data_IF_923886715460
#
_entry.id   IF_923886715460
#
_cell.length_a   1.000
_cell.length_b   1.000
_cell.length_c   1.000
_cell.angle_alpha   90.00
_cell.angle_beta   90.00
_cell.angle_gamma   90.00
#
_symmetry.space_group_name_H-M   'P 1'
#
loop_
_entity.id
_entity.type
_entity.pdbx_description
1 polymer ?
#
# COMPACT_ATOMS: atom_id res chain seq x y z
N UNK A 1 6.29 -21.59 21.58
CA UNK A 1 6.78 -20.26 22.16
C UNK A 1 5.56 -19.76 22.69
N UNK A 2 4.16 -19.32 22.04
CA UNK A 2 3.35 -18.89 22.40
C UNK A 2 2.72 -18.99 23.94
N UNK A 3 2.54 -20.33 24.51
CA UNK A 3 2.30 -20.72 25.56
C UNK A 3 3.33 -20.14 26.64
N UNK A 4 4.63 -20.03 26.83
CA UNK A 4 5.51 -19.80 27.31
C UNK A 4 5.36 -18.00 27.80
N UNK A 5 5.11 -17.35 26.91
CA UNK A 5 4.79 -15.74 27.25
C UNK A 5 3.54 -15.61 28.19
N UNK A 6 2.40 -16.17 27.93
CA UNK A 6 1.17 -16.37 28.67
C UNK A 6 1.31 -16.46 29.98
N UNK A 7 2.33 -17.94 30.58
CA UNK A 7 2.09 -18.08 31.53
C UNK A 7 3.59 -17.45 32.53
N UNK A 8 4.09 -16.60 31.83
CA UNK A 8 5.04 -15.17 32.08
C UNK A 8 4.23 -14.33 32.94
N UNK A 9 3.04 -13.71 31.60
CA UNK A 9 1.97 -12.87 32.49
C UNK A 9 1.36 -13.01 33.89
N UNK A 10 1.34 -14.22 33.51
CA UNK A 10 0.26 -15.08 34.83
C UNK A 10 1.04 -15.01 36.34
N UNK A 11 2.54 -15.70 35.76
CA UNK A 11 3.45 -15.97 37.42
C UNK A 11 3.38 -14.79 37.54
N UNK A 12 3.32 -13.26 37.04
CA UNK A 12 4.37 -11.74 37.89
C UNK A 12 2.72 -11.45 38.50
N UNK A 13 1.63 -11.74 38.16
CA UNK A 13 0.23 -11.58 38.80
C UNK A 13 0.36 -11.57 40.64
N UNK A 14 0.89 -12.96 40.59
CA UNK A 14 1.04 -13.76 41.62
C UNK A 14 2.47 -13.31 43.08
N UNK A 15 2.76 -11.91 42.76
CA UNK A 15 3.64 -11.06 43.12
C UNK A 15 3.57 -9.43 43.46
N UNK A 16 2.59 -9.38 43.82
CA UNK A 16 1.56 -8.09 43.88
C UNK A 16 2.27 -6.43 42.89
N UNK A 17 3.39 -6.70 42.08
CA UNK A 17 3.34 -5.50 41.44
C UNK A 17 2.64 -5.49 40.46
N UNK A 18 1.66 -4.80 39.71
CA UNK A 18 1.60 -4.33 38.68
C UNK A 18 1.78 -3.66 37.53
N UNK A 19 2.70 -4.17 37.01
CA UNK A 19 3.64 -4.12 36.09
C UNK A 19 2.51 -4.20 35.04
N UNK A 20 2.04 -2.96 34.47
CA UNK A 20 0.67 -2.47 33.54
C UNK A 20 1.03 -1.77 32.39
N UNK A 21 2.01 -2.07 31.67
CA UNK A 21 2.06 -1.09 30.45
C UNK A 21 1.18 -1.07 30.14
N UNK A 22 0.89 0.94 29.98
CA UNK A 22 -0.52 1.88 29.96
C UNK A 22 -0.34 1.93 28.54
N UNK A 23 -1.31 2.46 27.76
CA UNK A 23 -1.47 2.38 26.06
C UNK A 23 -1.15 3.48 26.13
N UNK A 24 -1.37 4.72 27.05
CA UNK A 24 -1.10 6.56 27.41
C UNK A 24 0.60 6.30 27.21
N UNK A 25 0.92 5.42 28.19
CA UNK A 25 2.87 5.30 28.17
C UNK A 25 3.51 5.00 26.68
N UNK A 26 2.78 3.66 25.56
CA UNK A 26 2.85 3.78 25.03
C UNK A 26 2.74 4.90 22.96
N UNK A 27 1.45 5.69 23.47
CA UNK A 27 1.59 6.83 22.70
C UNK A 27 2.51 8.05 22.73
N UNK A 28 2.76 8.22 24.47
CA UNK A 28 3.55 9.13 24.50
C UNK A 28 5.32 8.75 23.90
N UNK A 29 6.02 7.39 24.69
CA UNK A 29 7.03 6.87 23.85
C UNK A 29 6.98 6.95 22.13
N UNK A 30 5.68 6.80 21.26
CA UNK A 30 5.82 6.71 19.86
C UNK A 30 5.88 7.93 19.21
N UNK A 31 4.78 9.19 20.27
CA UNK A 31 4.89 10.44 19.47
C UNK A 31 6.57 10.89 19.99
N UNK A 32 7.17 10.81 21.25
CA UNK A 32 8.76 11.09 21.48
C UNK A 32 9.55 10.06 19.97
N UNK A 33 9.36 8.93 20.07
CA UNK A 33 10.03 8.18 19.02
C UNK A 33 10.31 9.25 17.49
N UNK A 34 8.96 10.15 17.57
CA UNK A 34 8.99 10.44 16.07
C UNK A 34 9.89 11.38 15.83
N UNK A 35 9.54 12.59 17.22
CA UNK A 35 10.26 13.61 17.09
C UNK A 35 12.03 13.93 17.82
N UNK A 36 12.29 12.82 18.98
CA UNK A 36 13.62 12.63 19.07
C UNK A 36 14.07 13.97 19.70
N UNK A 37 12.77 14.62 20.46
CA UNK A 37 12.75 16.09 21.04
C UNK A 37 11.94 16.17 22.48
N UNK A 38 12.08 15.71 23.53
CA UNK A 38 11.78 16.27 24.51
C UNK A 38 10.61 17.47 24.72
N UNK A 39 10.82 18.50 24.74
CA UNK A 39 10.53 19.94 24.67
C UNK A 39 9.18 19.94 23.86
N UNK A 40 10.08 19.83 22.98
CA UNK A 40 8.77 19.83 21.54
C UNK A 40 7.84 19.11 21.57
N UNK A 41 7.49 17.51 21.52
CA UNK A 41 6.72 16.44 22.08
C UNK A 41 5.52 16.53 23.20
N UNK A 42 6.54 17.25 24.34
CA UNK A 42 5.58 17.83 25.48
C UNK A 42 4.57 18.56 25.25
N UNK A 43 4.92 19.79 24.52
CA UNK A 43 4.43 20.91 24.00
C UNK A 43 2.92 20.23 22.79
N UNK A 44 3.36 19.39 21.88
CA UNK A 44 2.45 18.76 20.73
C UNK A 44 1.40 17.91 21.95
N UNK A 45 2.06 17.49 22.81
CA UNK A 45 1.29 16.73 24.22
C UNK A 45 0.13 17.18 24.72
N UNK A 46 0.64 18.76 24.53
CA UNK A 46 -0.04 19.37 26.12
C UNK A 46 0.37 18.97 27.03
N UNK A 47 1.24 18.50 27.53
CA UNK A 47 1.73 17.93 29.17
C UNK A 47 3.30 19.03 29.28
N UNK A 48 3.34 19.13 30.50
CA UNK A 48 4.81 19.20 31.29
C UNK A 48 6.10 17.81 30.89
N UNK A 49 7.03 18.93 30.34
CA UNK A 49 8.14 18.45 30.12
C UNK A 49 8.67 17.21 30.96
N UNK A 50 8.94 17.42 32.54
CA UNK A 50 9.24 16.80 33.35
C UNK A 50 8.10 15.13 33.47
N UNK A 51 6.55 15.51 33.40
CA UNK A 51 5.85 14.32 33.20
C UNK A 51 5.93 13.65 32.10
N UNK A 52 6.19 13.80 30.61
CA UNK A 52 6.66 13.03 29.82
C UNK A 52 8.07 11.85 29.86
N UNK A 53 8.79 12.54 30.54
CA UNK A 53 10.13 11.99 30.96
C UNK A 53 10.18 11.03 32.08
N UNK A 54 9.31 11.12 33.07
CA UNK A 54 8.47 10.75 33.95
C UNK A 54 7.88 8.84 33.50
N UNK A 55 6.93 9.70 32.69
CA UNK A 55 6.40 8.56 31.78
C UNK A 55 7.38 7.33 30.93
N UNK A 56 8.11 7.65 30.42
CA UNK A 56 9.00 7.41 29.45
C UNK A 56 9.75 6.21 30.15
N UNK A 57 10.59 6.97 31.49
CA UNK A 57 11.61 6.40 32.47
C UNK A 57 10.92 5.13 32.90
N UNK A 58 9.54 5.31 33.03
CA UNK A 58 8.63 4.01 34.02
C UNK A 58 7.95 3.03 32.92
N UNK A 59 8.31 3.39 31.81
CA UNK A 59 7.84 2.50 30.46
C UNK A 59 9.18 2.03 30.22
N UNK A 60 10.75 2.31 30.34
CA UNK A 60 11.77 1.89 30.64
C UNK A 60 11.99 0.95 31.60
N UNK A 61 11.44 1.15 33.01
CA UNK A 61 11.81 0.53 33.72
C UNK A 61 10.58 -0.69 34.25
N UNK A 62 9.34 -0.69 33.49
CA UNK A 62 8.95 -1.66 33.12
C UNK A 62 8.93 -2.73 31.56
N UNK A 63 9.85 -2.22 31.19
CA UNK A 63 10.18 -2.97 30.09
C UNK A 63 11.34 -3.63 30.46
N UNK A 64 12.18 -3.17 31.48
CA UNK A 64 13.69 -3.83 31.68
C UNK A 64 14.71 -2.76 31.00
N UNK A 65 14.60 -2.31 29.68
CA UNK A 65 15.09 -1.99 28.72
C UNK A 65 15.47 -0.43 28.66
N UNK A 66 16.53 0.10 27.89
CA UNK A 66 16.46 1.92 27.74
C UNK A 66 15.98 1.63 26.31
N UNK A 67 15.20 2.38 26.24
CA UNK A 67 14.32 3.07 24.80
C UNK A 67 14.95 4.24 24.46
N UNK A 68 15.78 4.75 25.01
CA UNK A 68 16.59 6.43 24.33
C UNK A 68 17.68 6.62 25.39
N UNK A 69 18.31 6.97 24.45
CA UNK A 69 19.69 6.88 24.67
C UNK A 69 20.30 8.69 24.50
N UNK A 70 21.04 9.16 25.61
CA UNK A 70 21.81 10.45 25.05
C UNK A 70 22.49 10.67 24.22
N UNK A 71 22.24 11.98 22.99
CA UNK A 71 23.32 12.15 22.05
C UNK A 71 23.28 13.64 22.06
N UNK A 72 24.49 14.09 22.91
CA UNK A 72 24.75 15.61 22.86
C UNK A 72 23.72 15.98 23.75
N UNK A 73 22.98 17.23 23.22
CA UNK A 73 22.07 17.86 23.76
C UNK A 73 20.70 17.17 23.67
N UNK A 74 20.40 16.34 22.70
CA UNK A 74 19.19 15.49 22.46
C UNK A 74 18.99 13.78 22.67
N UNK A 75 18.05 13.37 22.42
CA UNK A 75 17.78 12.01 22.77
C UNK A 75 17.87 11.24 21.33
N UNK A 76 18.38 10.11 21.33
CA UNK A 76 18.11 9.27 20.11
C UNK A 76 17.65 7.50 20.37
N UNK A 77 16.62 6.71 19.57
CA UNK A 77 16.19 5.85 19.88
C UNK A 77 17.39 4.57 20.11
N UNK A 78 17.46 3.72 21.27
CA UNK A 78 18.12 3.01 20.96
C UNK A 78 17.79 1.79 20.20
N UNK A 79 18.35 0.44 19.68
CA UNK A 79 18.05 -0.69 18.86
C UNK A 79 16.54 -1.21 19.39
N UNK A 80 16.61 -1.28 21.31
CA UNK A 80 15.04 -1.62 21.58
C UNK A 80 13.60 -0.89 21.12
N UNK A 81 14.39 0.72 21.41
CA UNK A 81 13.49 1.93 21.64
C UNK A 81 12.80 1.53 19.70
N UNK A 82 13.58 1.48 18.54
CA UNK A 82 13.37 1.46 17.04
C UNK A 82 12.45 -0.01 17.09
N UNK A 83 13.13 -0.91 17.41
CA UNK A 83 12.23 -1.78 17.80
C UNK A 83 10.82 -1.92 18.16
N UNK A 84 10.61 -1.23 19.05
CA UNK A 84 9.58 -1.40 19.80
C UNK A 84 8.49 0.27 19.34
N UNK A 85 9.15 1.53 18.32
CA UNK A 85 8.51 2.02 17.37
C UNK A 85 8.19 1.37 16.22
N UNK A 86 8.66 0.61 15.34
CA UNK A 86 8.26 -0.42 14.11
C UNK A 86 6.86 -1.54 14.66
N UNK A 87 7.47 -1.53 16.00
CA UNK A 87 6.05 -2.48 15.89
C UNK A 87 4.68 -1.81 16.63
N UNK A 88 4.36 -0.58 17.64
CA UNK A 88 3.68 -0.05 17.94
C UNK A 88 3.24 0.79 16.92
N UNK A 89 3.46 1.28 15.87
CA UNK A 89 3.00 2.16 15.19
C UNK A 89 1.74 1.51 14.15
N UNK A 90 1.67 -0.13 13.58
CA UNK A 90 0.67 -0.46 13.68
C UNK A 90 -0.83 -1.08 14.30
N UNK A 91 -0.01 -1.32 15.72
CA UNK A 91 -1.25 -1.37 16.64
C UNK A 91 -1.71 -0.15 17.10
N UNK A 92 -1.31 1.03 17.14
CA UNK A 92 -1.74 2.45 17.48
C UNK A 92 -2.51 2.95 16.45
N UNK A 93 -1.84 2.29 15.54
CA UNK A 93 -3.57 2.73 14.39
C UNK A 93 -4.29 2.47 14.36
N UNK A 94 -4.16 1.00 14.42
CA UNK A 94 -5.70 0.12 14.78
C UNK A 94 -6.45 0.46 16.01
N UNK A 95 -5.85 1.28 17.02
CA UNK A 95 -6.60 1.37 17.94
C UNK A 95 -7.03 3.20 17.39
N UNK A 96 -6.67 3.37 17.04
CA UNK A 96 -7.15 5.15 16.55
C UNK A 96 -8.39 4.79 15.78
N UNK A 97 -8.58 3.62 15.15
CA UNK A 97 -9.29 3.11 14.16
C UNK A 97 -10.80 2.81 14.63
N UNK A 98 -10.82 1.92 15.54
CA UNK A 98 -11.69 1.13 16.37
C UNK A 98 -12.87 2.00 16.37
N UNK A 99 -12.76 3.74 17.07
CA UNK A 99 -14.10 4.49 17.39
C UNK A 99 -14.52 4.81 16.58
N UNK A 100 -13.92 4.96 14.58
CA UNK A 100 -14.69 5.08 13.41
C UNK A 100 -15.28 3.87 13.29
N UNK A 101 -14.63 2.77 13.68
CA UNK A 101 -15.38 1.43 12.51
C UNK A 101 -16.71 1.12 13.73
N UNK A 102 -16.70 1.24 15.14
CA UNK A 102 -17.98 1.43 15.91
C UNK A 102 -18.78 2.08 15.52
N UNK A 103 -18.35 3.40 14.96
CA UNK A 103 -19.77 4.56 14.83
C UNK A 103 -20.24 4.10 13.10
N UNK A 104 -19.60 3.13 12.45
CA UNK A 104 -19.70 2.92 10.83
C UNK A 104 -20.63 1.63 11.42
N UNK A 105 -20.32 0.95 12.69
CA UNK A 105 -21.29 -0.25 13.13
C UNK A 105 -23.12 0.31 13.28
N UNK A 106 -22.78 1.72 14.13
CA UNK A 106 -23.58 2.24 14.91
C UNK A 106 -24.64 2.71 13.53
N UNK A 107 -23.92 3.29 12.69
CA UNK A 107 -24.92 3.82 11.85
C UNK A 107 -25.76 2.92 10.36
N UNK A 108 -26.45 2.46 11.29
CA UNK A 108 -27.70 1.31 10.29
C UNK A 108 -28.13 1.34 9.08
N UNK A 109 -27.55 2.85 8.38
CA UNK A 109 -28.11 3.04 6.79
C UNK A 109 -27.17 3.53 6.12
N UNK A 110 -25.93 3.31 6.03
CA UNK A 110 -24.96 2.75 4.83
C UNK A 110 -24.18 2.04 5.05
N UNK A 111 -23.98 1.17 3.93
CA UNK A 111 -22.89 -0.36 3.91
C UNK A 111 -21.53 0.33 3.40
N UNK A 112 -20.72 0.28 3.88
CA UNK A 112 -19.53 0.21 3.83
C UNK A 112 -18.55 -0.61 2.88
N UNK A 113 -18.49 -0.48 1.96
CA UNK A 113 -17.76 -1.82 0.99
C UNK A 113 -16.12 -0.81 0.94
N UNK A 114 -15.14 -2.21 1.72
CA UNK A 114 -13.92 -1.66 1.75
C UNK A 114 -13.32 -2.68 0.61
N UNK A 115 -12.73 -1.77 -0.15
CA UNK A 115 -11.79 -2.42 -1.13
C UNK A 115 -10.30 -1.92 -1.22
N UNK A 116 -9.13 -2.85 -0.98
CA UNK A 116 -7.44 -2.50 -1.57
C UNK A 116 -7.09 -2.37 -2.31
N UNK A 117 -6.64 -1.91 -3.19
CA UNK A 117 -6.21 -1.33 -4.46
C UNK A 117 -5.14 -1.19 -4.63
N UNK A 118 -4.08 -2.17 -4.78
CA UNK A 118 -2.76 -2.56 -5.21
C UNK A 118 -2.25 -2.55 -6.98
N UNK A 119 -3.57 -2.11 -7.79
CA UNK A 119 -3.41 -2.39 -8.75
C UNK A 119 -4.13 -1.83 -9.73
N UNK A 120 -4.27 -1.43 -10.84
CA UNK A 120 -5.61 -0.81 -11.71
C UNK A 120 -6.22 0.52 -11.05
N UNK A 121 -5.98 1.29 -10.03
CA UNK A 121 -5.90 2.23 -9.44
C UNK A 121 -7.35 3.37 -10.06
N UNK A 122 -6.65 3.82 -11.58
CA UNK A 122 -7.36 4.74 -12.23
C UNK A 122 -8.94 4.09 -12.91
N UNK A 123 -8.79 2.53 -13.12
CA UNK A 123 -9.96 1.39 -13.55
C UNK A 123 -11.02 1.50 -12.43
N UNK A 124 -10.24 1.03 -11.48
CA UNK A 124 -11.27 0.99 -10.07
C UNK A 124 -11.98 2.34 -9.80
N UNK A 125 -11.37 3.48 -9.61
CA UNK A 125 -11.86 4.74 -8.89
C UNK A 125 -13.19 4.76 -10.25
N UNK A 126 -12.62 4.83 -11.23
CA UNK A 126 -13.87 5.45 -12.16
C UNK A 126 -15.31 4.39 -12.59
N UNK A 127 -15.01 3.05 -11.68
CA UNK A 127 -15.74 2.22 -11.73
C UNK A 127 -16.55 2.20 -10.66
N UNK A 128 -15.80 2.68 -9.15
CA UNK A 128 -16.86 3.50 -8.01
C UNK A 128 -17.43 4.97 -8.33
N UNK A 129 -17.34 5.52 -9.11
CA UNK A 129 -17.90 6.62 -9.74
C UNK A 129 -19.45 6.52 -10.52
N UNK A 130 -18.61 5.45 -11.42
CA UNK A 130 -19.82 4.96 -12.17
C UNK A 130 -20.95 4.03 -11.30
N UNK A 131 -20.88 3.27 -10.39
CA UNK A 131 -21.73 2.25 -9.69
C UNK A 131 -22.34 3.32 -8.60
N UNK A 132 -22.00 4.06 -7.98
CA UNK A 132 -22.37 4.98 -7.07
C UNK A 132 -23.41 5.76 -7.33
N UNK A 133 -23.47 6.43 -9.00
CA UNK A 133 -24.72 7.20 -9.48
C UNK A 133 -25.85 5.78 -9.05
N UNK A 134 -25.55 4.47 -9.15
CA UNK A 134 -27.01 3.46 -9.16
C UNK A 134 -27.16 2.96 -7.90
N UNK A 135 -26.21 3.23 -6.98
CA UNK A 135 -26.03 2.44 -5.85
C UNK A 135 -25.99 3.82 -5.07
N UNK A 136 -26.57 4.40 -4.75
CA UNK A 136 -26.60 6.22 -4.01
C UNK A 136 -26.44 5.86 -1.76
N UNK A 137 -26.88 4.11 -1.92
CA UNK A 137 -26.63 4.11 -0.20
C UNK A 137 -25.25 3.08 0.04
N UNK A 138 -24.35 3.17 -1.19
CA UNK A 138 -22.99 2.58 -0.55
C UNK A 138 -22.12 3.35 -0.42
N UNK A 139 -21.00 3.13 1.09
CA UNK A 139 -20.16 4.07 0.63
C UNK A 139 -18.78 3.44 0.44
N UNK A 140 -17.81 3.91 -0.16
CA UNK A 140 -16.51 3.37 -0.77
C UNK A 140 -15.23 3.72 0.41
N UNK A 141 -14.50 2.76 0.93
CA UNK A 141 -13.50 2.77 1.72
C UNK A 141 -12.80 2.54 0.51
N UNK A 142 -11.55 3.01 0.43
CA UNK A 142 -10.21 2.61 -0.67
C UNK A 142 -9.23 2.59 0.19
N UNK A 143 -8.53 1.23 0.30
CA UNK A 143 -6.97 1.57 1.07
C UNK A 143 -5.86 1.32 0.00
N UNK A 144 -4.45 1.26 -0.03
CA UNK A 144 -3.52 0.96 -0.45
C UNK A 144 -2.61 0.17 0.44
N UNK A 145 -2.79 -0.72 0.59
CA UNK A 145 -2.21 -1.81 1.79
C UNK A 145 -1.94 -3.15 1.71
N UNK A 146 -1.08 -3.44 1.66
CA UNK A 146 -0.17 -5.14 1.08
C UNK A 146 -0.55 -6.03 2.24
N UNK A 147 -0.55 -4.97 3.47
CA UNK A 147 -1.14 -6.59 4.46
C UNK A 147 -2.29 -6.25 4.64
N UNK A 148 -3.07 -5.37 4.31
CA UNK A 148 -4.75 -5.52 4.51
C UNK A 148 -4.96 -6.85 4.08
N UNK A 149 -5.90 -7.00 5.02
CA UNK A 149 -6.65 -8.70 4.78
C UNK A 149 -8.22 -8.35 5.33
N UNK A 150 -8.49 -7.33 5.80
CA UNK A 150 -10.05 -7.12 6.32
C UNK A 150 -10.83 -6.09 4.54
N UNK A 151 -10.68 -6.39 3.77
CA UNK A 151 -11.03 -5.72 2.71
C UNK A 151 -11.74 -6.88 1.99
N UNK A 152 -12.91 -6.21 1.18
CA UNK A 152 -14.42 -7.16 0.84
C UNK A 152 -14.15 -7.61 -0.48
N UNK A 153 -12.99 -6.46 -1.15
CA UNK A 153 -12.88 -6.60 -2.68
C UNK A 153 -11.00 -6.31 -2.34
N UNK A 154 -10.37 -6.70 -3.05
CA UNK A 154 -8.85 -6.87 -3.05
C UNK A 154 -8.38 -7.15 -4.09
N UNK A 155 -7.79 -5.95 -4.86
CA UNK A 155 -7.24 -5.87 -6.40
C UNK A 155 -5.85 -5.94 -6.41
N UNK A 156 -5.44 -6.53 -7.54
CA UNK A 156 -3.55 -7.46 -7.13
C UNK A 156 -3.07 -7.61 -8.35
N UNK A 157 -1.61 -7.72 -8.46
CA UNK A 157 -1.34 -8.35 -9.67
C UNK A 157 -0.98 -9.76 -9.47
N UNK A 158 -1.02 -11.01 -10.25
CA UNK A 158 -0.65 -11.74 -10.24
C UNK A 158 0.30 -12.80 -9.49
N UNK A 159 1.47 -11.96 -9.89
CA UNK A 159 2.70 -12.41 -9.08
C UNK A 159 2.45 -12.55 -7.55
N UNK A 160 1.77 -12.05 -6.72
CA UNK A 160 1.55 -11.63 -5.33
C UNK A 160 0.06 -13.01 -5.03
N UNK A 161 -1.04 -13.50 -6.02
CA UNK A 161 -1.39 -14.56 -6.10
C UNK A 161 -0.62 -15.89 -5.58
N UNK A 162 -1.42 -16.29 -4.11
CA UNK A 162 -1.75 -17.32 -3.54
C UNK A 162 -3.09 -18.24 -3.78
N UNK A 163 -2.97 -19.16 -4.29
CA UNK A 163 -3.96 -19.97 -4.33
C UNK A 163 -5.49 -19.77 -3.33
N UNK A 164 -6.53 -19.37 -3.29
CA UNK A 164 -7.33 -19.10 -2.01
C UNK A 164 -6.88 -20.42 -1.48
N UNK A 165 -7.30 -20.20 -0.29
CA UNK A 165 -7.23 -21.27 1.34
C UNK A 165 -8.46 -21.84 1.60
N UNK A 166 -9.84 -20.86 1.38
CA UNK A 166 -10.92 -21.09 1.34
C UNK A 166 -11.66 -20.95 0.52
N UNK A 167 -12.83 -21.67 0.70
CA UNK A 167 -14.60 -21.80 -0.64
C UNK A 167 -14.74 -20.43 -0.32
N UNK A 168 -14.23 -19.51 0.43
CA UNK A 168 -15.28 -18.40 1.06
C UNK A 168 -14.83 -17.11 0.22
N UNK A 169 -13.67 -17.79 -1.13
CA UNK A 169 -13.19 -16.79 -1.99
C UNK A 169 -13.80 -17.08 -3.30
N UNK A 170 -14.22 -16.00 -3.72
CA UNK A 170 -14.44 -15.81 -5.40
C UNK A 170 -13.18 -14.53 -5.95
N UNK A 171 -12.98 -15.25 -7.43
CA UNK A 171 -11.85 -14.29 -7.85
C UNK A 171 -11.81 -14.21 -9.53
N UNK A 172 -11.30 -13.13 -10.26
CA UNK A 172 -11.43 -12.86 -11.88
C UNK A 172 -9.89 -12.99 -11.82
N UNK A 173 -9.58 -12.63 -13.25
CA UNK A 173 -8.01 -12.68 -13.29
C UNK A 173 -8.75 -11.91 -15.13
N UNK A 174 -7.95 -10.44 -15.25
CA UNK A 174 -7.89 -9.78 -16.08
C UNK A 174 -6.47 -9.67 -16.83
N UNK A 175 -6.44 -10.05 -18.22
CA UNK A 175 -4.89 -10.18 -18.90
C UNK A 175 -4.80 -8.35 -19.51
N UNK A 176 -3.71 -7.39 -19.38
CA UNK A 176 -3.40 -6.66 -20.25
C UNK A 176 -2.59 -6.81 -20.52
N UNK A 177 -2.37 -6.05 -21.88
CA UNK A 177 -0.91 -5.60 -22.53
C UNK A 177 -0.13 -4.58 -22.35
N UNK A 178 1.17 -5.01 -21.90
CA UNK A 178 2.41 -3.79 -21.69
C UNK A 178 2.67 -3.12 -23.00
N UNK A 179 2.32 -2.00 -23.13
CA UNK A 179 3.42 -0.82 -23.84
C UNK A 179 4.79 -0.52 -23.78
N UNK A 180 5.76 0.02 -24.33
CA UNK A 180 6.05 1.11 -24.42
C UNK A 180 5.96 2.17 -24.38
N UNK A 181 6.28 2.81 -23.73
CA UNK A 181 5.66 4.55 -23.82
C UNK A 181 7.01 5.33 -23.78
N UNK A 182 6.71 5.90 -24.96
CA UNK A 182 8.07 7.00 -25.26
C UNK A 182 8.05 8.50 -25.99
N UNK A 183 8.68 9.10 -25.32
CA UNK A 183 8.21 10.66 -25.82
C UNK A 183 7.92 10.92 -27.20
N UNK A 184 7.38 12.12 -27.91
CA UNK A 184 7.00 12.33 -29.00
C UNK A 184 7.96 13.66 -28.87
N UNK A 185 8.61 14.20 -30.10
CA UNK A 185 9.03 13.58 -31.06
C UNK A 185 10.14 12.50 -30.80
N UNK A 186 10.34 11.09 -31.31
CA UNK A 186 11.48 10.21 -30.64
C UNK A 186 11.75 9.42 -32.02
N UNK A 187 12.64 8.77 -32.28
CA UNK A 187 13.31 7.64 -32.78
C UNK A 187 12.45 6.57 -33.38
N UNK A 188 11.69 6.29 -32.07
CA UNK A 188 10.40 5.41 -31.72
C UNK A 188 9.61 5.76 -32.21
N UNK A 189 8.64 6.89 -32.16
CA UNK A 189 7.26 7.36 -32.30
C UNK A 189 6.41 6.47 -33.42
N UNK A 190 7.27 6.11 -34.38
CA UNK A 190 6.18 5.90 -35.59
C UNK A 190 6.39 4.45 -35.73
N UNK A 191 7.18 3.61 -34.60
CA UNK A 191 6.76 2.39 -35.03
C UNK A 191 6.09 1.25 -34.82
N UNK A 192 5.51 0.57 -35.58
CA UNK A 192 4.60 -0.09 -35.15
C UNK A 192 4.83 -1.24 -34.08
N UNK A 193 5.88 -1.52 -34.28
CA UNK A 193 6.90 -2.32 -32.71
C UNK A 193 7.96 -2.51 -32.47
N UNK A 194 8.17 -2.91 -31.18
CA UNK A 194 9.85 -2.83 -31.12
C UNK A 194 9.98 -4.32 -29.90
N UNK A 195 11.29 -4.57 -30.56
CA UNK A 195 12.16 -5.64 -29.59
C UNK A 195 12.16 -4.76 -28.15
N UNK A 196 12.06 -5.01 -27.21
CA UNK A 196 12.54 -4.75 -25.78
C UNK A 196 13.90 -4.54 -25.48
N UNK A 197 14.68 -5.33 -25.99
CA UNK A 197 16.10 -5.64 -26.27
C UNK A 197 16.68 -4.28 -26.83
N UNK A 198 16.26 -3.46 -27.87
CA UNK A 198 16.72 -2.44 -28.52
C UNK A 198 16.51 -1.19 -27.62
N UNK A 199 15.83 -1.01 -25.87
CA UNK A 199 15.66 -0.78 -25.19
C UNK A 199 17.18 -0.85 -23.96
N UNK A 200 18.32 -1.23 -23.98
CA UNK A 200 19.45 -1.25 -23.20
C UNK A 200 19.96 0.06 -23.54
N UNK A 201 20.62 0.29 -22.25
CA UNK A 201 21.54 1.50 -22.33
C UNK A 201 20.21 2.68 -22.47
N UNK A 202 19.01 2.59 -22.85
CA UNK A 202 18.12 3.84 -22.73
C UNK A 202 17.86 3.92 -21.05
N UNK A 203 17.29 5.40 -20.92
CA UNK A 203 17.14 5.82 -19.41
C UNK A 203 15.55 5.74 -18.85
N UNK A 204 15.48 5.03 -18.17
CA UNK A 204 14.08 4.46 -17.85
C UNK A 204 13.33 5.06 -16.60
N UNK A 205 11.52 5.54 -16.74
CA UNK A 205 11.20 6.08 -15.79
C UNK A 205 10.24 5.11 -15.09
N UNK A 206 10.09 4.73 -13.78
CA UNK A 206 9.57 3.38 -13.26
C UNK A 206 8.89 3.67 -11.67
N UNK A 207 7.55 3.12 -12.01
CA UNK A 207 7.11 2.97 -10.69
C UNK A 207 8.01 2.27 -9.46
N UNK A 208 7.84 2.96 -8.59
CA UNK A 208 8.90 2.37 -7.15
C UNK A 208 7.75 1.56 -6.06
N UNK A 209 8.57 1.22 -5.62
CA UNK A 209 8.31 0.39 -4.15
C UNK A 209 7.76 -0.73 -4.67
N UNK A 210 6.99 -1.53 -3.78
CA UNK A 210 5.97 -3.22 -3.42
C UNK A 210 5.03 -3.09 -4.78
N UNK A 211 4.93 -2.51 -5.45
CA UNK A 211 3.65 -2.12 -6.61
C UNK A 211 4.55 -3.66 -7.99
N UNK A 212 3.15 -4.39 -7.69
CA UNK A 212 3.53 -5.71 -8.80
C UNK A 212 3.79 -5.47 -10.16
N UNK A 213 3.75 -3.97 -11.00
CA UNK A 213 4.28 -3.40 -12.14
C UNK A 213 5.48 -3.51 -12.34
N UNK A 214 6.78 -2.92 -11.17
CA UNK A 214 8.00 -2.71 -11.40
C UNK A 214 8.70 -3.74 -11.50
N UNK A 215 8.00 -4.79 -10.82
CA UNK A 215 9.31 -6.25 -10.73
C UNK A 215 8.36 -7.37 -12.20
N UNK A 216 7.28 -6.93 -12.45
CA UNK A 216 6.97 -7.53 -13.70
C UNK A 216 7.82 -6.67 -14.79
N UNK A 217 7.90 -5.32 -14.82
CA UNK A 217 8.55 -4.80 -16.02
C UNK A 217 10.16 -5.13 -16.25
N UNK A 218 10.54 -5.13 -14.78
CA UNK A 218 12.44 -5.51 -14.82
C UNK A 218 12.61 -7.05 -15.21
N UNK A 219 11.72 -7.65 -15.13
CA UNK A 219 11.54 -9.53 -15.24
C UNK A 219 11.79 -9.20 -16.82
N UNK A 220 10.72 -8.32 -17.94
CA UNK A 220 10.75 -8.01 -19.34
C UNK A 220 12.00 -7.58 -19.59
N UNK A 221 12.77 -7.00 -18.81
CA UNK A 221 13.69 -6.38 -19.47
C UNK A 221 15.41 -7.43 -19.20
N UNK A 222 14.84 -8.62 -18.16
CA UNK A 222 15.99 -9.32 -17.69
C UNK A 222 15.69 -10.28 -18.95
N UNK A 223 14.51 -11.02 -19.44
CA UNK A 223 14.31 -11.67 -20.52
C UNK A 223 14.59 -11.05 -21.85
N UNK A 224 14.75 -9.91 -22.04
CA UNK A 224 15.35 -9.01 -23.14
C UNK A 224 17.26 -9.32 -22.68
N UNK A 225 17.56 -9.40 -21.96
CA UNK A 225 19.06 -9.11 -22.21
C UNK A 225 19.60 -8.26 -21.10
N UNK A 226 18.96 -7.07 -20.75
CA UNK A 226 19.30 -6.45 -20.24
C UNK A 226 18.67 -5.88 -18.71
N UNK A 227 19.57 -4.98 -17.76
CA UNK A 227 19.05 -4.28 -16.43
C UNK A 227 18.61 -2.87 -17.03
N UNK A 228 17.42 -2.67 -16.79
CA UNK A 228 16.96 -1.25 -17.49
C UNK A 228 17.82 -0.05 -16.17
N UNK A 229 18.06 0.93 -16.77
CA UNK A 229 18.60 2.04 -16.22
C UNK A 229 17.85 2.85 -15.71
N UNK A 230 17.21 2.98 -14.05
CA UNK A 230 16.03 3.77 -13.81
C UNK A 230 16.79 4.95 -13.41
N UNK A 231 16.31 5.72 -13.59
CA UNK A 231 16.78 7.41 -13.70
C UNK A 231 15.87 8.20 -12.39
N UNK A 232 14.46 7.86 -12.59
CA UNK A 232 13.79 8.09 -12.20
C UNK A 232 12.54 7.09 -11.62
N UNK A 233 12.09 7.00 -10.32
CA UNK A 233 10.87 6.60 -9.72
C UNK A 233 10.14 7.07 -8.73
N UNK A 234 9.04 6.63 -8.87
CA UNK A 234 7.91 7.50 -8.16
C UNK A 234 6.71 6.55 -8.14
N UNK A 235 6.37 6.71 -6.90
CA UNK A 235 4.82 5.33 -6.12
C UNK A 235 3.59 6.09 -7.09
N UNK A 236 3.92 7.04 -7.79
CA UNK A 236 2.57 7.74 -8.52
C UNK A 236 2.72 7.56 -9.85
N UNK A 237 1.47 6.81 -10.47
CA UNK A 237 1.32 6.67 -11.69
C UNK A 237 1.44 7.90 -12.72
N UNK A 238 0.60 9.09 -12.03
CA UNK A 238 0.70 10.18 -12.49
C UNK A 238 1.83 11.12 -12.71
N UNK A 239 2.96 10.92 -11.83
CA UNK A 239 4.28 11.42 -12.00
C UNK A 239 5.03 10.25 -12.68
N UNK A 240 4.96 9.63 -13.12
CA UNK A 240 5.74 8.64 -13.74
C UNK A 240 4.83 8.66 -15.12
N UNK A 241 4.23 8.91 -15.45
CA UNK A 241 3.19 9.62 -17.05
C UNK A 241 3.93 11.03 -17.64
N UNK A 242 3.60 11.79 -16.26
CA UNK A 242 4.07 13.42 -16.70
C UNK A 242 5.97 13.32 -16.97
N UNK A 243 6.14 12.09 -16.50
CA UNK A 243 7.96 12.65 -16.36
C UNK A 243 8.45 12.22 -18.10
N UNK A 244 7.50 10.99 -19.02
CA UNK A 244 7.38 10.40 -20.10
C UNK A 244 7.10 11.40 -20.71
N UNK A 245 5.77 12.25 -20.79
CA UNK A 245 5.53 13.30 -21.50
C UNK A 245 6.16 14.33 -21.43
N UNK A 246 7.19 14.59 -20.36
CA UNK A 246 8.28 15.50 -20.92
C UNK A 246 9.33 15.22 -21.45
N UNK A 247 9.71 13.88 -21.80
CA UNK A 247 10.57 13.32 -22.21
C UNK A 247 11.76 13.15 -21.58
N UNK A 248 11.64 13.20 -20.60
CA UNK A 248 12.47 12.48 -19.54
C UNK A 248 13.47 11.23 -19.51
N UNK A 249 12.26 10.15 -20.05
CA UNK A 249 13.02 8.93 -20.42
C UNK A 249 11.61 8.20 -20.88
N UNK A 250 11.81 6.57 -21.28
CA UNK A 250 11.25 5.77 -21.76
C UNK A 250 10.48 5.18 -20.26
N UNK A 251 9.28 4.92 -20.68
CA UNK A 251 8.28 3.74 -19.56
C UNK A 251 7.82 2.66 -20.24
N UNK A 252 7.20 1.53 -19.40
CA UNK A 252 6.23 0.65 -19.75
C UNK A 252 4.66 1.52 -19.26
N UNK A 253 3.65 0.91 -19.91
CA UNK A 253 2.71 1.59 -20.15
C UNK A 253 1.54 0.14 -20.10
N UNK A 254 1.01 -0.21 -18.86
CA UNK A 254 -0.27 -0.84 -19.06
C UNK A 254 -1.73 -0.40 -20.52
N UNK A 255 -2.10 -1.17 -20.85
CA UNK A 255 -2.73 -0.97 -21.78
C UNK A 255 -4.51 -0.09 -21.33
N UNK A 256 -4.84 -0.96 -20.72
CA UNK A 256 -5.97 -0.40 -19.74
C UNK A 256 -6.45 0.59 -18.59
N UNK A 257 -5.48 -0.06 -18.01
CA UNK A 257 -5.61 0.23 -16.30
C UNK A 257 -4.42 1.64 -15.74
N UNK A 258 -3.93 2.06 -16.76
CA UNK A 258 -3.32 3.66 -16.49
C UNK A 258 -4.12 4.55 -17.27
N UNK A 259 -5.60 4.20 -17.98
CA UNK A 259 -6.08 5.25 -18.90
C UNK A 259 -5.11 5.63 -19.94
N UNK A 260 -6.26 6.74 -20.91
CA UNK A 260 -5.61 7.15 -22.10
C UNK A 260 -4.16 8.03 -21.73
N UNK A 261 -2.81 7.94 -22.67
CA UNK A 261 -1.92 8.31 -22.73
C UNK A 261 -2.18 9.70 -23.68
N UNK A 262 -1.64 10.69 -23.61
CA UNK A 262 -1.85 12.21 -24.53
C UNK A 262 -0.57 11.77 -25.21
N UNK A 263 -1.55 11.18 -26.35
CA UNK A 263 -1.16 11.11 -27.92
C UNK A 263 0.03 12.14 -28.60
N UNK A 264 -0.52 13.81 -27.94
CA UNK A 264 0.18 14.54 -28.54
C UNK A 264 2.11 14.70 -28.06
N UNK A 265 1.70 13.98 -27.14
CA UNK A 265 3.49 14.07 -25.70
C UNK A 265 4.27 13.08 -26.27
N UNK A 266 3.52 11.45 -26.15
CA UNK A 266 3.91 10.39 -26.21
C UNK A 266 3.26 9.16 -27.44
N UNK A 267 4.09 8.18 -27.56
CA UNK A 267 3.84 7.37 -28.10
C UNK A 267 3.54 6.11 -27.03
N UNK A 268 2.99 5.01 -27.56
CA UNK A 268 2.80 3.82 -26.97
C UNK A 268 3.10 2.31 -28.16
N UNK A 269 4.04 1.87 -27.86
CA UNK A 269 4.65 1.38 -29.01
C UNK A 269 4.67 -0.10 -28.49
N UNK A 270 3.61 -0.91 -29.38
CA UNK A 270 3.42 -2.90 -28.75
C UNK A 270 5.25 -3.33 -28.85
N UNK A 271 5.39 -3.78 -27.79
CA UNK A 271 6.66 -4.47 -27.38
C UNK A 271 6.24 -6.13 -28.09
N UNK A 272 7.33 -6.21 -29.06
CA UNK A 272 7.03 -7.31 -30.39
C UNK A 272 7.64 -8.81 -29.25
N UNK A 273 8.79 -8.40 -28.14
CA UNK A 273 9.94 -9.59 -27.60
C UNK A 273 10.51 -8.85 -26.40
N UNK A 274 10.47 -9.38 -25.18
CA UNK A 274 9.42 -10.63 -25.22
C UNK A 274 8.09 -10.05 -24.68
N UNK A 275 6.68 -11.10 -24.92
CA UNK A 275 5.23 -10.80 -24.73
C UNK A 275 5.58 -10.16 -23.18
N UNK A 276 4.82 -8.69 -23.36
CA UNK A 276 4.69 -8.43 -22.32
C UNK A 276 3.66 -8.18 -22.03
N UNK A 277 2.83 -8.70 -21.05
CA UNK A 277 1.29 -8.83 -20.13
C UNK A 277 1.14 -8.78 -18.58
N UNK A 278 0.30 -8.46 -18.40
CA UNK A 278 0.28 -8.78 -16.76
C UNK A 278 -1.03 -9.04 -16.77
N UNK A 279 -1.02 -10.08 -15.40
CA UNK A 279 -2.31 -10.19 -15.08
C UNK A 279 -3.18 -9.50 -13.62
N UNK A 280 -3.76 -8.81 -13.71
CA UNK A 280 -5.04 -8.26 -12.63
C UNK A 280 -5.54 -9.26 -12.05
N UNK A 281 -5.25 -9.67 -10.57
CA UNK A 281 -6.13 -10.53 -9.57
C UNK A 281 -7.66 -9.36 -9.43
N UNK A 282 -8.72 -9.34 -9.25
CA UNK A 282 -9.89 -9.03 -8.26
C UNK A 282 -10.52 -10.36 -7.83
N UNK A 283 -10.05 -9.84 -6.25
CA UNK A 283 -10.40 -11.53 -5.47
C UNK A 283 -12.00 -10.72 -4.70
N UNK A 284 -12.96 -10.80 -4.47
CA UNK A 284 -13.71 -11.07 -3.48
C UNK A 284 -14.01 -11.92 -2.12
N UNK A 285 -13.64 -11.23 -0.82
CA UNK A 285 -13.60 -12.02 0.44
C UNK A 285 -15.31 -12.48 0.38
N UNK A 286 -15.82 -13.33 0.08
CA UNK A 286 -17.29 -13.60 0.52
C UNK A 286 -17.72 -13.68 2.04
N UNK A 287 -18.61 -12.16 2.38
CA UNK A 287 -19.27 -12.55 3.93
C UNK A 287 -20.53 -12.24 3.92
N UNK A 288 -21.14 -13.14 4.99
CA UNK A 288 -22.80 -13.46 4.52
C UNK A 288 -23.51 -12.10 4.76
N UNK A 289 -22.49 -11.06 4.92
CA UNK A 289 -23.54 -9.89 5.23
C UNK A 289 -23.19 -8.86 4.05
N UNK A 290 -22.94 -9.21 3.30
CA UNK A 290 -22.18 -7.60 2.14
C UNK A 290 -22.53 -8.24 1.20
N UNK A 291 -24.01 -7.98 0.45
CA UNK A 291 -24.30 -8.73 -0.83
C UNK A 291 -23.93 -7.36 -1.68
N UNK A 292 -23.43 -6.68 -1.35
CA UNK A 292 -23.05 -5.47 -2.02
C UNK A 292 -21.96 -5.62 -2.58
N UNK A 293 -20.87 -5.83 -1.73
CA UNK A 293 -19.63 -6.56 -2.48
C UNK A 293 -19.81 -7.65 -3.61
N UNK A 294 -20.48 -8.44 -3.86
CA UNK A 294 -20.59 -9.28 -4.57
C UNK A 294 -21.20 -8.24 -5.59
N UNK A 295 -22.59 -8.00 -5.68
CA UNK A 295 -22.85 -6.99 -6.58
C UNK A 295 -21.52 -6.20 -7.13
N UNK A 296 -20.88 -5.32 -6.70
CA UNK A 296 -19.90 -4.84 -7.14
C UNK A 296 -18.48 -5.30 -7.92
N UNK A 297 -18.60 -6.36 -6.92
CA UNK A 297 -17.63 -7.61 -8.10
C UNK A 297 -18.34 -8.02 -9.36
N UNK A 298 -19.45 -8.66 -9.70
CA UNK A 298 -19.94 -8.47 -10.75
C UNK A 298 -19.81 -7.24 -11.29
N UNK A 299 -20.29 -6.21 -11.28
CA UNK A 299 -19.67 -5.03 -11.77
C UNK A 299 -18.54 -4.75 -12.52
N UNK A 300 -17.44 -4.72 -11.65
CA UNK A 300 -16.14 -5.08 -12.00
C UNK A 300 -15.98 -6.07 -13.12
N UNK A 301 -16.31 -6.96 -12.85
CA UNK A 301 -16.14 -8.09 -14.07
C UNK A 301 -16.42 -7.95 -15.25
N UNK A 302 -17.84 -7.38 -15.70
CA UNK A 302 -18.22 -6.81 -15.94
C UNK A 302 -17.93 -5.98 -17.30
N UNK A 303 -17.41 -4.49 -16.62
CA UNK A 303 -16.09 -3.51 -16.47
C UNK A 303 -15.01 -4.03 -17.67
N UNK A 304 -14.44 -4.82 -16.62
CA UNK A 304 -13.34 -5.27 -17.19
C UNK A 304 -13.54 -6.26 -18.80
N UNK A 305 -14.39 -6.87 -18.67
CA UNK A 305 -14.69 -7.27 -20.18
C UNK A 305 -15.26 -6.42 -21.43
N UNK A 306 -15.72 -5.25 -21.04
CA UNK A 306 -16.07 -4.42 -21.88
C UNK A 306 -14.77 -3.95 -22.27
N UNK A 307 -13.68 -3.84 -21.52
CA UNK A 307 -12.41 -3.13 -21.98
C UNK A 307 -11.48 -4.10 -23.55
N UNK A 308 -11.48 -5.05 -22.92
CA UNK A 308 -11.02 -6.62 -24.34
C UNK A 308 -11.32 -5.84 -25.44
#
# INVERSE_FOLDING_TARGET
MKIKIYNIYIMNRAKGEENRMEILQLKYFYALAQTQHVTKTAEQLHIAQPALTQTIHRLEKELGVKLFQSSGRNIVLTSAGKYLQDKLGPVLKSLNEIPVELQELSSARKKNLRINVLAASTVITDTIIDFQKIHSGINFRIVQNSQEEDADITIFTREFFQKPKSTRESYYIFTEKIFLAVPKPSQYSDRANISLSEMAGREFISLAGSRGLRSICDRFCMHAGFKPEVIFESDSPAAVKNLISASIGVGFWPQYTWGKPDMSRMALIPISEPQCQRDIVVRLHKNEECSEAEEYFDYLIEHFEKLK
#
